data_IF_836331588634
#
_entry.id   IF_836331588634
#
_cell.length_a   1.000
_cell.length_b   1.000
_cell.length_c   1.000
_cell.angle_alpha   90.00
_cell.angle_beta   90.00
_cell.angle_gamma   90.00
#
_symmetry.space_group_name_H-M   'P 1'
#
loop_
_entity.id
_entity.type
_entity.pdbx_description
1 polymer ?
#
# COMPACT_ATOMS: atom_id res chain seq x y z
N UNK A 1 4.25 1.67 2.11
CA UNK A 1 3.63 2.21 0.26
C UNK A 1 4.56 3.14 0.05
N UNK A 2 4.89 3.53 -0.97
CA UNK A 2 5.43 4.82 -1.60
C UNK A 2 5.64 5.57 -2.49
N UNK A 3 5.85 7.48 -2.23
CA UNK A 3 5.95 8.22 -3.65
C UNK A 3 6.81 8.93 -3.45
N UNK A 4 7.74 8.69 -4.26
CA UNK A 4 8.87 9.61 -4.39
C UNK A 4 9.42 10.63 -5.52
N UNK A 5 9.09 11.51 -5.49
CA UNK A 5 9.37 13.04 -6.53
C UNK A 5 10.58 13.40 -6.66
N UNK A 6 10.62 13.35 -7.93
CA UNK A 6 12.60 13.73 -7.98
C UNK A 6 12.72 13.93 -9.41
N UNK A 7 11.57 15.15 -9.67
CA UNK A 7 12.03 16.33 -10.86
C UNK A 7 10.20 16.83 -11.34
N UNK A 8 10.31 17.52 -11.80
CA UNK A 8 9.11 18.34 -12.17
C UNK A 8 7.26 17.16 -12.16
N UNK A 9 7.92 16.22 -12.85
CA UNK A 9 6.91 15.06 -13.22
C UNK A 9 7.19 13.65 -13.15
N UNK A 10 8.55 13.26 -12.95
CA UNK A 10 9.04 12.35 -12.76
C UNK A 10 8.82 11.65 -10.69
N UNK A 11 8.36 10.67 -11.22
CA UNK A 11 7.81 10.04 -9.32
C UNK A 11 7.93 8.55 -9.68
N UNK A 12 8.32 8.12 -8.37
CA UNK A 12 8.62 6.42 -8.19
C UNK A 12 7.59 5.99 -7.33
N UNK A 13 6.82 5.17 -7.82
CA UNK A 13 6.05 4.66 -6.82
C UNK A 13 5.65 3.43 -6.69
N UNK A 14 5.88 2.51 -5.25
CA UNK A 14 5.76 1.30 -4.86
C UNK A 14 4.55 0.91 -3.77
N UNK A 15 3.80 -0.20 -4.50
CA UNK A 15 2.56 -0.32 -3.55
C UNK A 15 2.99 -2.24 -3.29
N UNK A 16 3.10 -2.69 -2.44
CA UNK A 16 3.47 -4.38 -2.29
C UNK A 16 1.90 -4.72 -2.31
N UNK A 17 2.37 -5.95 -3.06
CA UNK A 17 1.06 -7.21 -3.45
C UNK A 17 -0.27 -5.94 -4.20
N UNK A 18 -0.10 -4.67 -4.49
CA UNK A 18 -1.23 -3.85 -5.89
C UNK A 18 -0.61 -4.43 -7.23
N UNK A 19 -1.70 -5.02 -7.35
CA UNK A 19 -1.27 -5.22 -9.29
C UNK A 19 -0.30 -3.31 -9.88
N UNK A 20 -0.07 -3.89 -10.88
CA UNK A 20 0.78 -2.69 -12.09
C UNK A 20 -0.25 -1.73 -12.41
N UNK A 21 -1.38 -2.66 -13.32
CA UNK A 21 -2.42 -2.09 -13.86
C UNK A 21 -3.59 -1.12 -12.89
N UNK A 22 -3.70 -1.66 -11.72
CA UNK A 22 -4.52 -0.78 -10.69
C UNK A 22 -3.38 0.40 -10.26
N UNK A 23 -2.36 0.30 -10.00
CA UNK A 23 -1.16 0.92 -9.66
C UNK A 23 -1.18 2.19 -10.57
N UNK A 24 -1.05 2.06 -11.55
CA UNK A 24 -1.01 3.08 -13.01
C UNK A 24 -1.79 3.77 -12.64
N UNK A 25 -3.62 3.67 -11.65
CA UNK A 25 -3.85 4.75 -11.89
C UNK A 25 -4.02 5.57 -10.52
N UNK A 26 -2.91 5.06 -9.46
CA UNK A 26 -2.52 5.86 -8.33
C UNK A 26 -1.40 6.96 -8.57
N UNK A 27 -1.42 7.85 -8.66
CA UNK A 27 -0.54 9.26 -8.94
C UNK A 27 -0.18 9.55 -7.43
N UNK A 28 1.44 10.62 -7.34
CA UNK A 28 2.16 10.90 -6.56
C UNK A 28 0.77 12.12 -5.59
N UNK A 29 0.49 12.71 -6.20
CA UNK A 29 -0.87 13.63 -5.49
C UNK A 29 -1.79 12.65 -5.12
N UNK A 30 -2.37 11.73 -5.45
CA UNK A 30 -2.97 10.41 -4.80
C UNK A 30 -2.35 10.33 -3.62
N UNK A 31 -1.10 9.99 -3.28
CA UNK A 31 0.03 9.77 -2.13
C UNK A 31 -0.06 10.75 -1.05
N UNK A 32 0.34 11.84 -1.79
CA UNK A 32 0.24 13.18 -0.56
C UNK A 32 -1.11 13.53 -0.10
N UNK A 33 -2.16 13.34 -1.10
CA UNK A 33 -3.94 13.67 0.05
C UNK A 33 -3.99 12.27 1.31
N UNK A 34 -3.43 11.38 0.87
CA UNK A 34 -4.17 10.07 1.73
C UNK A 34 -3.28 9.82 2.54
N UNK A 35 -1.90 10.58 2.80
CA UNK A 35 -0.96 10.98 3.90
C UNK A 35 -1.66 12.20 4.46
N UNK A 36 -2.15 13.00 4.15
CA UNK A 36 -2.63 14.11 4.80
C UNK A 36 -3.63 14.44 5.52
N UNK A 37 -4.43 13.33 4.74
CA UNK A 37 -5.76 13.09 5.04
C UNK A 37 -5.98 12.05 6.30
N UNK A 38 -4.70 11.37 6.75
CA UNK A 38 -4.66 10.11 7.32
C UNK A 38 -5.30 8.76 6.81
N UNK A 39 -5.45 8.82 5.61
CA UNK A 39 -6.53 8.30 5.08
C UNK A 39 -6.26 6.54 4.57
N UNK A 40 -7.13 6.09 3.99
CA UNK A 40 -7.44 4.49 3.16
C UNK A 40 -7.30 4.56 1.82
N UNK A 41 -6.90 4.27 1.15
CA UNK A 41 -7.86 3.80 -0.35
C UNK A 41 -7.64 2.53 -0.75
N UNK A 42 -8.97 1.61 -1.77
CA UNK A 42 -8.51 -0.05 -1.70
C UNK A 42 -9.37 0.80 -3.03
N UNK A 43 -8.57 -0.30 -4.17
CA UNK A 43 -9.00 -1.22 -5.41
C UNK A 43 -9.00 -2.32 -5.88
N UNK A 44 -10.68 -2.48 -6.85
CA UNK A 44 -10.49 -3.89 -7.30
C UNK A 44 -9.09 -3.91 -8.16
N UNK A 45 -8.55 -5.42 -7.63
CA UNK A 45 -7.68 -5.54 -8.41
C UNK A 45 -8.12 -7.17 -9.02
N UNK A 46 -7.49 -7.49 -10.17
CA UNK A 46 -7.86 -8.83 -11.00
C UNK A 46 -6.36 -9.69 -10.88
N UNK A 47 -6.53 -11.05 -10.48
CA UNK A 47 -5.23 -11.64 -10.88
C UNK A 47 -5.40 -13.06 -10.47
N UNK A 48 -5.10 -13.70 -11.54
CA UNK A 48 -4.92 -14.87 -11.73
C UNK A 48 -3.72 -15.69 -10.61
N UNK A 49 -4.41 -16.74 -9.85
CA UNK A 49 -3.92 -17.62 -8.68
C UNK A 49 -3.79 -19.21 -9.10
N UNK A 50 -3.30 -19.82 -8.44
CA UNK A 50 -3.40 -21.38 -8.30
C UNK A 50 -3.64 -21.78 -7.14
N UNK A 51 -4.60 -22.50 -6.72
CA UNK A 51 -5.05 -23.11 -5.95
C UNK A 51 -5.14 -24.35 -5.61
N UNK A 52 -4.43 -25.37 -5.32
CA UNK A 52 -4.71 -27.21 -5.70
C UNK A 52 -4.64 -27.11 -6.73
N UNK A 53 -3.95 -26.69 -7.31
CA UNK A 53 -3.44 -27.17 -8.91
C UNK A 53 -4.44 -26.55 -9.97
N UNK A 54 -5.54 -25.90 -9.66
CA UNK A 54 -6.71 -24.88 -10.19
C UNK A 54 -6.42 -23.74 -10.61
N UNK A 55 -6.21 -22.77 -11.97
CA UNK A 55 -5.59 -21.63 -12.35
C UNK A 55 -7.21 -20.68 -12.26
N UNK A 56 -7.72 -19.61 -11.27
CA UNK A 56 -8.91 -19.07 -11.09
C UNK A 56 -8.59 -17.50 -11.06
N UNK A 57 -9.15 -17.06 -11.89
CA UNK A 57 -9.35 -15.11 -11.98
C UNK A 57 -9.77 -15.07 -10.58
N UNK A 58 -9.43 -14.59 -10.35
CA UNK A 58 -10.05 -13.89 -8.75
C UNK A 58 -10.06 -12.15 -8.74
N UNK A 59 -10.80 -11.76 -8.06
CA UNK A 59 -10.81 -10.31 -7.74
C UNK A 59 -11.05 -10.14 -6.58
N UNK A 60 -10.26 -8.93 -6.01
CA UNK A 60 -9.64 -8.60 -4.90
C UNK A 60 -9.81 -7.02 -4.84
N UNK A 61 -10.41 -6.81 -3.57
CA UNK A 61 -10.59 -5.17 -2.78
C UNK A 61 -9.63 -5.06 -2.31
N UNK A 62 -8.21 -4.90 -2.69
CA UNK A 62 -7.01 -4.42 -1.96
C UNK A 62 -6.71 -2.99 -1.05
N UNK A 63 -6.35 -2.93 -0.34
CA UNK A 63 -5.79 -1.66 0.48
C UNK A 63 -4.27 -1.46 -0.28
N UNK A 64 -4.62 -0.49 -1.73
CA UNK A 64 -3.75 0.00 -2.47
C UNK A 64 -2.96 1.34 -2.21
N UNK A 65 -2.98 1.96 -0.73
CA UNK A 65 -2.87 3.30 -0.43
C UNK A 65 -3.32 3.24 0.98
N UNK A 66 -2.54 3.91 1.64
CA UNK A 66 -2.83 4.25 3.55
C UNK A 66 -1.45 4.96 4.05
N UNK A 67 -1.64 5.64 4.64
CA UNK A 67 -1.18 6.87 5.38
C UNK A 67 -0.46 5.66 6.62
N UNK A 68 -1.31 4.96 6.95
CA UNK A 68 -0.82 4.01 8.54
C UNK A 68 0.02 2.87 8.12
N UNK A 69 0.83 2.62 8.88
CA UNK A 69 2.44 2.12 8.83
C UNK A 69 1.56 0.66 9.61
N UNK A 70 1.17 -0.46 8.78
CA UNK A 70 -0.02 -1.89 9.02
C UNK A 70 1.24 -3.01 9.62
N UNK A 71 1.89 -2.33 9.86
CA UNK A 71 3.18 -3.81 10.35
C UNK A 71 3.92 -2.98 11.66
N UNK A 72 3.68 -1.91 12.02
CA UNK A 72 4.84 -1.49 13.02
C UNK A 72 3.62 -0.87 13.68
N UNK A 73 3.74 -0.91 15.39
CA UNK A 73 3.18 0.20 16.29
C UNK A 73 4.21 1.31 16.30
N UNK A 74 3.63 2.15 16.61
CA UNK A 74 4.95 3.89 16.69
C UNK A 74 4.46 3.76 17.82
N UNK A 75 5.72 3.84 18.82
CA UNK A 75 5.51 4.12 20.09
C UNK A 75 5.41 5.60 20.52
N UNK A 76 4.82 5.53 21.82
CA UNK A 76 4.06 7.61 22.40
C UNK A 76 5.64 8.37 22.24
N UNK A 77 7.00 8.11 21.98
CA UNK A 77 7.90 9.07 21.78
C UNK A 77 7.89 9.22 19.83
N UNK A 78 6.65 8.93 19.51
CA UNK A 78 6.61 9.04 17.78
C UNK A 78 7.98 8.41 16.78
N UNK A 79 8.83 7.80 17.47
CA UNK A 79 10.06 7.31 16.45
C UNK A 79 10.20 6.30 16.43
N UNK A 80 10.15 5.47 17.74
CA UNK A 80 10.47 3.96 18.16
C UNK A 80 9.39 3.37 17.54
N UNK A 81 9.79 1.91 16.61
CA UNK A 81 8.77 1.66 15.70
C UNK A 81 8.61 -0.09 16.21
N UNK A 82 7.55 -0.76 16.94
CA UNK A 82 7.75 -2.27 17.17
C UNK A 82 7.05 -3.18 15.56
N UNK A 83 7.60 -3.86 15.35
CA UNK A 83 7.01 -4.72 14.78
C UNK A 83 5.76 -5.64 14.47
N UNK A 84 4.42 -5.42 14.04
CA UNK A 84 3.64 -6.28 14.29
C UNK A 84 4.32 -7.98 14.95
N UNK A 85 3.90 -8.33 16.00
CA UNK A 85 4.17 -9.41 16.96
C UNK A 85 5.15 -9.56 17.65
N UNK A 86 6.37 -8.35 17.92
CA UNK A 86 6.60 -8.04 19.13
C UNK A 86 6.24 -8.34 20.46
N UNK A 87 6.70 -8.84 21.12
CA UNK A 87 6.27 -9.67 22.50
C UNK A 87 5.53 -8.25 23.36
N UNK A 88 5.79 -7.17 22.90
CA UNK A 88 5.38 -5.80 24.06
C UNK A 88 3.91 -4.85 22.75
N UNK A 89 3.72 -5.82 21.53
CA UNK A 89 2.57 -5.61 21.23
C UNK A 89 1.86 -6.43 21.33
#
# INVERSE_FOLDING_TARGET
>A
MYSVLYGENEYKKAAKGVRSSTLANITHMTYKSVLMEESKLRHMQYCILSKKHTLETVVQNKVSITAYYDKKFVCEDGIHTLSYGHKDI
#
